data_IF_191878387899
#
_entry.id   IF_191878387899
#
_cell.length_a   1.000
_cell.length_b   1.000
_cell.length_c   1.000
_cell.angle_alpha   90.00
_cell.angle_beta   90.00
_cell.angle_gamma   90.00
#
_symmetry.space_group_name_H-M   'P 1'
#
loop_
_entity.id
_entity.type
_entity.pdbx_description
1 polymer ?
#
# COMPACT_ATOMS: atom_id res chain seq x y z
N UNK A 1 4.83 2.54 3.54
CA UNK A 1 4.26 3.20 2.58
C UNK A 1 4.44 4.67 1.32
N UNK A 2 3.90 4.74 0.48
CA UNK A 2 4.28 5.07 -0.64
C UNK A 2 5.38 4.66 -1.22
N UNK A 3 5.50 5.60 -2.70
CA UNK A 3 6.18 5.09 -4.05
C UNK A 3 7.52 4.21 -4.05
N UNK A 4 8.08 4.51 -3.01
CA UNK A 4 9.64 3.68 -2.90
C UNK A 4 9.43 2.00 -2.33
N UNK A 5 8.24 2.02 -0.63
CA UNK A 5 7.41 0.85 -0.81
C UNK A 5 6.79 -0.21 -1.64
N UNK A 6 6.10 0.47 -2.65
CA UNK A 6 5.62 -0.02 -3.74
C UNK A 6 6.88 -0.71 -4.47
N UNK A 7 7.92 0.22 -5.25
CA UNK A 7 8.99 -0.02 -6.14
C UNK A 7 9.82 -1.23 -5.46
N UNK A 8 10.15 -1.09 -3.97
CA UNK A 8 10.43 -2.52 -3.16
C UNK A 8 10.02 -3.77 -3.72
N UNK A 9 8.68 -4.07 -3.25
CA UNK A 9 7.96 -5.13 -3.71
C UNK A 9 8.01 -5.22 -5.13
N UNK A 10 7.44 -4.01 -6.19
CA UNK A 10 7.60 -4.55 -7.28
C UNK A 10 9.54 -5.62 -7.61
N UNK A 11 10.33 -5.13 -7.36
CA UNK A 11 11.59 -5.62 -7.62
C UNK A 11 11.74 -7.12 -7.02
N UNK A 12 11.19 -7.26 -5.92
CA UNK A 12 11.14 -8.28 -5.29
C UNK A 12 9.89 -9.42 -6.37
N UNK A 13 8.54 -8.83 -6.97
CA UNK A 13 7.88 -9.87 -7.63
C UNK A 13 8.22 -9.47 -8.87
N UNK A 14 9.20 -9.24 -9.30
CA UNK A 14 9.35 -9.00 -10.61
C UNK A 14 10.81 -10.16 -10.77
N UNK A 15 11.86 -10.85 -10.05
CA UNK A 15 12.45 -11.14 -9.42
C UNK A 15 11.80 -12.42 -9.01
N UNK A 16 10.61 -13.19 -8.77
CA UNK A 16 10.10 -14.07 -8.12
C UNK A 16 9.29 -14.41 -9.42
N UNK A 17 8.02 -13.72 -9.97
CA UNK A 17 6.86 -13.88 -10.39
C UNK A 17 7.26 -13.55 -12.11
N UNK A 18 7.81 -12.23 -12.38
CA UNK A 18 8.02 -11.80 -13.50
C UNK A 18 7.16 -10.79 -13.45
N UNK A 19 6.25 -10.60 -12.29
CA UNK A 19 5.41 -8.85 -12.77
C UNK A 19 5.15 -8.50 -11.57
N UNK A 20 4.04 -7.45 -11.72
CA UNK A 20 3.52 -6.48 -10.43
C UNK A 20 2.44 -7.12 -9.97
N UNK A 21 2.98 -7.15 -8.42
CA UNK A 21 1.92 -7.46 -7.93
C UNK A 21 1.04 -6.13 -7.67
N UNK A 22 1.32 -4.78 -7.20
CA UNK A 22 0.91 -3.65 -7.03
C UNK A 22 1.26 -3.00 -8.43
N UNK A 23 -0.09 -2.34 -9.63
CA UNK A 23 -0.07 -1.87 -10.43
C UNK A 23 0.44 -0.29 -10.27
N UNK A 24 0.93 0.08 -11.43
CA UNK A 24 1.84 1.02 -11.69
C UNK A 24 0.65 2.82 -11.95
N UNK A 25 0.98 3.57 -10.65
CA UNK A 25 0.09 4.44 -11.08
C UNK A 25 -0.03 5.37 -10.11
N UNK A 26 -0.82 6.23 -9.91
CA UNK A 26 -1.15 7.24 -8.62
C UNK A 26 -1.87 6.73 -7.73
N UNK A 27 -1.21 6.92 -6.08
CA UNK A 27 -2.06 6.59 -4.83
C UNK A 27 -2.98 6.10 -4.72
N UNK A 28 -3.87 7.20 -4.86
CA UNK A 28 -5.42 7.68 -5.00
C UNK A 28 -6.18 6.25 -6.17
N UNK A 29 -4.71 5.94 -7.22
CA UNK A 29 -6.05 4.54 -7.63
C UNK A 29 -5.43 3.44 -7.22
N UNK A 30 -5.09 3.43 -6.62
CA UNK A 30 -4.29 1.70 -5.94
C UNK A 30 -4.67 1.81 -4.49
N UNK A 31 -4.98 3.03 -3.72
CA UNK A 31 -5.33 2.46 -2.74
C UNK A 31 -6.68 1.91 -1.89
N UNK A 32 -6.89 1.25 -1.12
CA UNK A 32 -8.15 0.68 -1.34
C UNK A 32 -8.70 -0.45 -2.03
N UNK A 33 -7.56 -1.20 -2.42
CA UNK A 33 -7.85 -2.48 -3.35
C UNK A 33 -6.97 -3.07 -2.85
N UNK A 34 -7.30 -4.47 -2.80
CA UNK A 34 -6.60 -5.97 -2.36
C UNK A 34 -5.63 -6.31 -3.25
N UNK A 35 -4.49 -6.21 -2.72
CA UNK A 35 -3.02 -7.04 -3.39
C UNK A 35 -2.30 -8.04 -2.46
N UNK A 36 -2.09 -9.07 -3.37
CA UNK A 36 -1.58 -10.35 -2.37
C UNK A 36 -0.40 -10.57 -3.28
N UNK A 37 0.66 -11.19 -2.02
CA UNK A 37 2.24 -11.90 -2.59
C UNK A 37 1.98 -13.28 -1.26
N UNK A 38 1.86 -14.43 -2.15
CA UNK A 38 1.56 -15.67 -0.99
C UNK A 38 0.35 -15.18 0.28
N UNK A 39 0.86 -15.28 1.49
CA UNK A 39 0.06 -15.19 2.54
C UNK A 39 -0.20 -13.46 2.84
N UNK A 40 0.74 -13.10 2.06
CA UNK A 40 1.09 -11.27 2.63
C UNK A 40 0.01 -10.52 2.07
N UNK A 41 -1.04 -9.71 2.42
CA UNK A 41 -1.80 -8.46 2.28
C UNK A 41 -0.76 -7.41 2.14
N UNK A 42 -0.72 -6.54 1.06
CA UNK A 42 -0.41 -5.75 0.63
C UNK A 42 -1.71 -3.87 0.72
N UNK A 43 -1.13 -3.00 1.92
CA UNK A 43 -2.58 -1.66 1.34
C UNK A 43 -1.51 -0.87 1.27
N UNK A 44 -1.41 -0.29 -0.24
CA UNK A 44 -1.04 0.96 -0.64
C UNK A 44 -1.20 2.55 -0.08
N UNK A 45 -0.38 2.98 0.43
CA UNK A 45 -1.53 4.66 0.82
C UNK A 45 -0.21 5.68 0.48
N UNK A 46 -0.70 6.50 1.50
CA UNK A 46 0.50 7.88 0.99
C UNK A 46 1.79 8.01 2.06
N UNK A 47 2.78 8.68 1.70
CA UNK A 47 3.81 8.80 2.50
C UNK A 47 3.08 9.64 4.10
N UNK A 48 3.33 9.46 5.03
CA UNK A 48 3.83 9.95 6.20
C UNK A 48 4.74 11.15 6.39
N UNK A 49 5.64 11.14 5.57
CA UNK A 49 6.85 12.33 5.64
C UNK A 49 7.14 13.17 4.50
N UNK A 50 5.54 13.27 3.66
CA UNK A 50 5.61 14.23 3.25
C UNK A 50 5.27 15.65 2.99
N UNK A 51 5.09 16.93 2.61
CA UNK A 51 4.50 18.16 2.97
C UNK A 51 3.04 17.84 2.48
N UNK A 52 2.65 16.88 1.65
CA UNK A 52 1.18 16.93 1.88
C UNK A 52 0.41 16.32 2.92
N UNK A 53 0.95 15.59 3.40
CA UNK A 53 0.42 14.72 5.00
C UNK A 53 0.82 16.21 6.21
N UNK A 54 1.63 16.98 6.02
CA UNK A 54 1.32 18.14 6.62
C UNK A 54 1.00 19.26 6.66
N UNK A 55 -0.04 19.39 5.46
CA UNK A 55 -0.62 20.76 5.12
C UNK A 55 -2.18 19.78 4.70
N UNK A 56 -2.11 18.72 3.94
CA UNK A 56 -3.56 18.17 3.69
C UNK A 56 -4.23 17.36 4.51
N UNK A 57 -5.46 17.76 5.04
CA UNK A 57 -6.09 17.09 5.98
C UNK A 57 -6.72 15.69 5.28
N UNK A 58 -7.28 16.07 4.31
CA UNK A 58 -7.71 14.59 3.39
C UNK A 58 -7.00 13.14 3.44
N UNK A 59 -5.47 13.75 3.24
CA UNK A 59 -4.66 12.90 3.18
C UNK A 59 -4.27 12.00 4.65
N UNK A 60 -4.19 12.86 5.73
CA UNK A 60 -4.10 12.17 6.39
C UNK A 60 -5.79 11.55 7.26
N UNK A 61 -6.98 11.79 6.62
CA UNK A 61 -8.03 10.66 6.85
C UNK A 61 -7.98 9.53 5.88
N UNK A 62 -7.22 9.55 4.59
CA UNK A 62 -6.80 8.58 3.63
C UNK A 62 -6.16 7.93 4.25
N UNK A 63 -4.84 7.63 5.08
CA UNK A 63 -3.68 7.14 5.91
C UNK A 63 -4.52 6.29 6.86
N UNK A 64 -5.45 7.10 7.65
CA UNK A 64 -6.04 6.15 8.50
C UNK A 64 -6.61 5.16 7.82
N UNK A 65 -7.91 5.65 7.11
CA UNK A 65 -8.62 5.01 6.24
C UNK A 65 -7.83 3.53 5.85
N UNK A 66 -6.73 3.44 5.35
CA UNK A 66 -6.36 2.66 4.24
C UNK A 66 -5.39 1.46 5.98
N UNK A 67 -4.72 2.16 7.08
CA UNK A 67 -4.09 1.66 8.43
C UNK A 67 -5.71 1.05 9.17
N UNK A 68 -6.78 1.17 9.17
CA UNK A 68 -7.74 0.44 9.41
C UNK A 68 -8.22 -0.54 8.92
N UNK A 69 -8.37 -0.21 7.50
CA UNK A 69 -8.64 -1.64 6.77
C UNK A 69 -7.36 -2.67 7.22
N UNK A 70 -6.16 -1.98 7.08
CA UNK A 70 -4.89 -3.03 7.21
C UNK A 70 -5.25 -4.14 8.63
N UNK A 71 -5.67 -3.21 9.69
CA UNK A 71 -5.77 -3.72 11.65
C UNK A 71 -6.96 -4.70 11.36
N UNK A 72 -7.99 -4.20 10.97
CA UNK A 72 -9.49 -5.53 10.84
C UNK A 72 -9.13 -6.41 10.17
N UNK A 73 -8.19 -6.44 9.03
CA UNK A 73 -8.07 -7.89 8.07
C UNK A 73 -7.35 -8.76 9.90
N UNK A 74 -8.30 -10.11 9.23
CA UNK A 74 -8.44 -11.30 10.67
C UNK A 74 -7.16 -11.51 10.40
N UNK A 75 -5.82 -11.59 11.32
CA UNK A 75 -4.74 -12.37 11.03
C UNK A 75 -4.94 -13.53 10.79
N UNK A 76 -4.16 -13.91 10.07
CA UNK A 76 -4.30 -15.19 9.37
C UNK A 76 -4.44 -16.41 10.59
N UNK A 77 -5.00 -17.04 10.47
CA UNK A 77 -4.86 -18.19 11.63
C UNK A 77 -4.11 -19.18 11.33
N UNK A 78 -2.96 -19.42 12.24
CA UNK A 78 -1.52 -20.47 11.80
C UNK A 78 -2.23 -21.55 12.34
#
# INVERSE_FOLDING_TARGET
>A
MGDIAIQALYYITKRQLGKKVIPSGSTYKIRGKEYFYGDIHFFPSYLQASNAYYIEQSKREMIKEDLQQAIEVPKLTT
#
